data_IF_411703330266
#
_entry.id   IF_411703330266
#
_cell.length_a   1.000
_cell.length_b   1.000
_cell.length_c   1.000
_cell.angle_alpha   90.00
_cell.angle_beta   90.00
_cell.angle_gamma   90.00
#
_symmetry.space_group_name_H-M   'P 1'
#
loop_
_entity.id
_entity.type
_entity.pdbx_description
1 polymer ?
#
# COMPACT_ATOMS: atom_id res chain seq x y z
N UNK A 1 14.81 11.55 15.54
CA UNK A 1 14.72 11.10 14.53
C UNK A 1 15.41 11.29 13.52
N UNK A 2 16.26 10.04 12.87
CA UNK A 2 17.64 10.42 11.67
C UNK A 2 16.91 9.46 10.55
N UNK A 3 16.92 10.59 9.39
CA UNK A 3 16.87 10.03 8.23
C UNK A 3 18.14 10.10 7.38
N UNK A 4 18.35 9.05 6.84
CA UNK A 4 20.03 8.91 5.88
C UNK A 4 19.65 7.48 4.95
N UNK A 5 20.81 7.93 3.76
CA UNK A 5 21.10 6.80 2.79
C UNK A 5 22.55 6.28 3.15
N UNK A 6 22.76 5.04 3.20
CA UNK A 6 23.68 4.05 3.52
C UNK A 6 24.44 4.30 1.92
N UNK A 7 26.10 3.84 2.46
CA UNK A 7 26.98 4.32 0.71
C UNK A 7 26.36 3.49 -0.09
N UNK A 8 26.00 1.98 0.24
CA UNK A 8 25.33 0.63 -0.68
C UNK A 8 23.65 1.87 -1.72
N UNK A 9 23.29 2.68 -0.87
CA UNK A 9 22.18 3.40 -1.11
C UNK A 9 20.78 3.17 -0.65
N UNK A 10 20.87 2.44 0.46
CA UNK A 10 19.83 1.98 1.35
C UNK A 10 19.19 3.08 2.20
N UNK A 11 18.01 3.84 1.26
CA UNK A 11 17.19 4.59 2.61
C UNK A 11 17.36 4.30 4.19
N UNK A 12 17.15 5.08 5.14
CA UNK A 12 16.58 4.39 6.09
C UNK A 12 15.59 5.99 6.83
N UNK A 13 15.17 5.44 7.94
CA UNK A 13 14.72 6.31 8.86
C UNK A 13 14.94 5.55 10.29
N UNK A 14 15.44 6.17 11.46
CA UNK A 14 15.55 5.58 12.62
C UNK A 14 14.54 6.51 13.99
N UNK A 15 13.75 5.84 14.75
CA UNK A 15 13.34 6.78 15.64
C UNK A 15 13.22 6.14 16.74
N UNK A 16 13.64 7.17 17.90
CA UNK A 16 14.12 6.50 19.35
C UNK A 16 12.63 6.67 20.20
N UNK A 17 11.77 6.04 20.15
CA UNK A 17 9.83 5.57 20.74
C UNK A 17 10.04 4.24 21.54
N UNK A 18 9.26 4.30 22.66
CA UNK A 18 8.77 3.29 23.05
C UNK A 18 9.56 3.14 24.35
N UNK A 19 8.94 1.55 24.48
CA UNK A 19 9.80 1.65 26.03
C UNK A 19 10.56 0.19 26.10
N UNK A 20 10.14 -0.87 25.62
CA UNK A 20 10.52 -2.28 25.52
C UNK A 20 10.59 -2.71 23.87
N UNK A 21 9.41 -2.67 23.20
CA UNK A 21 9.05 -3.16 22.07
C UNK A 21 10.35 -2.34 20.80
N UNK A 22 10.52 -3.28 19.89
CA UNK A 22 11.31 -2.64 18.83
C UNK A 22 10.76 -3.40 17.73
N UNK A 23 10.54 -1.97 16.50
CA UNK A 23 9.66 -2.53 15.34
C UNK A 23 10.60 -2.00 14.10
N UNK A 24 10.96 -2.86 12.94
CA UNK A 24 12.07 -3.39 12.13
C UNK A 24 10.62 -3.13 10.81
N UNK A 25 10.62 -2.43 9.91
CA UNK A 25 10.03 -2.51 8.41
C UNK A 25 11.13 -2.43 7.41
N UNK A 26 11.37 -2.82 6.46
CA UNK A 26 11.84 -3.49 5.32
C UNK A 26 11.00 -2.95 4.43
N UNK A 27 10.46 -1.82 3.28
CA UNK A 27 9.75 -1.92 2.19
C UNK A 27 10.74 -1.91 0.99
N UNK A 28 9.80 -2.01 -0.13
CA UNK A 28 11.02 -2.36 -1.51
C UNK A 28 9.75 -1.97 -2.50
N UNK A 29 10.30 -1.02 -3.02
CA UNK A 29 8.98 -0.68 -4.71
C UNK A 29 8.97 -1.84 -5.54
N UNK A 30 8.28 -2.90 -5.58
CA UNK A 30 8.15 -3.78 -5.81
C UNK A 30 6.77 -4.30 -6.35
N UNK A 31 5.72 -3.68 -6.16
CA UNK A 31 4.34 -4.29 -6.47
C UNK A 31 4.07 -4.97 -7.63
N UNK A 32 2.49 -5.16 -7.38
CA UNK A 32 2.12 -6.30 -8.72
C UNK A 32 2.13 -5.13 -9.91
N UNK A 33 2.12 -3.98 -9.50
CA UNK A 33 2.30 -2.77 -10.95
C UNK A 33 3.11 -3.37 -11.83
N UNK A 34 4.30 -3.21 -11.16
CA UNK A 34 5.90 -3.90 -12.30
C UNK A 34 5.63 -5.09 -13.09
N UNK A 35 5.24 -5.76 -12.71
CA UNK A 35 4.64 -6.87 -13.68
C UNK A 35 3.80 -6.79 -15.22
N UNK A 36 2.76 -5.28 -14.79
CA UNK A 36 2.31 -4.88 -16.02
C UNK A 36 3.38 -3.99 -16.92
N UNK A 37 3.81 -2.97 -16.18
CA UNK A 37 4.70 -2.02 -16.92
C UNK A 37 5.60 -2.91 -18.11
N UNK A 38 6.25 -4.00 -17.86
CA UNK A 38 7.22 -4.61 -18.91
C UNK A 38 6.41 -4.90 -19.85
N UNK A 39 5.40 -5.16 -19.76
CA UNK A 39 4.43 -5.54 -21.41
C UNK A 39 4.56 -4.82 -22.36
N UNK A 40 5.01 -3.30 -21.82
CA UNK A 40 4.82 -2.51 -23.00
C UNK A 40 6.17 -1.65 -23.40
N UNK A 41 7.38 -2.23 -22.74
CA UNK A 41 9.03 -2.09 -22.92
C UNK A 41 9.29 -3.08 -23.49
N UNK A 42 9.95 -2.83 -25.06
CA UNK A 42 10.64 -3.12 -26.01
C UNK A 42 11.90 -4.30 -25.57
N UNK A 43 11.90 -4.26 -24.31
CA UNK A 43 12.95 -5.53 -23.53
C UNK A 43 12.29 -6.39 -22.75
N UNK A 44 11.63 -7.44 -23.52
CA UNK A 44 11.48 -8.50 -22.97
C UNK A 44 11.37 -9.32 -21.85
N UNK A 45 11.49 -8.66 -20.69
CA UNK A 45 11.24 -8.95 -19.38
C UNK A 45 9.50 -9.03 -18.59
N UNK A 46 8.83 -9.82 -19.11
CA UNK A 46 7.09 -10.15 -18.38
C UNK A 46 7.55 -10.75 -17.40
N UNK A 47 6.77 -10.27 -16.36
CA UNK A 47 6.40 -11.04 -14.94
C UNK A 47 4.92 -11.54 -15.38
N UNK A 48 4.65 -12.75 -15.28
CA UNK A 48 3.15 -13.20 -14.71
C UNK A 48 2.72 -12.59 -13.93
N UNK A 49 1.34 -12.11 -13.64
CA UNK A 49 0.50 -11.84 -12.86
C UNK A 49 0.59 -12.67 -11.36
N UNK A 50 0.58 -11.98 -10.33
CA UNK A 50 0.98 -12.55 -8.89
C UNK A 50 2.53 -12.93 -8.83
N UNK A 51 3.56 -12.50 -9.40
CA UNK A 51 4.83 -12.78 -9.25
C UNK A 51 5.23 -11.93 -7.86
N UNK A 52 5.20 -11.19 -8.01
CA UNK A 52 5.26 -10.47 -6.45
C UNK A 52 4.31 -10.76 -5.06
N UNK A 53 2.99 -11.11 -5.23
CA UNK A 53 2.49 -11.56 -3.93
C UNK A 53 3.22 -13.12 -4.03
N UNK A 54 3.49 -14.14 -4.87
CA UNK A 54 4.12 -15.50 -4.67
C UNK A 54 6.00 -15.50 -4.13
N UNK A 55 6.87 -13.78 -4.77
CA UNK A 55 7.59 -13.71 -4.19
C UNK A 55 7.97 -13.84 -2.68
N UNK A 56 6.56 -12.44 -1.91
CA UNK A 56 6.52 -12.19 -1.11
C UNK A 56 6.74 -13.97 -0.21
N UNK A 57 5.36 -14.68 -0.55
CA UNK A 57 5.23 -16.00 -0.03
C UNK A 57 6.58 -17.18 0.54
N UNK A 58 7.38 -16.89 -0.88
CA UNK A 58 8.28 -17.73 -0.86
C UNK A 58 9.81 -17.26 -0.38
N UNK A 59 9.60 -15.78 -0.16
CA UNK A 59 10.75 -15.57 0.95
C UNK A 59 11.05 -16.60 2.69
N UNK A 60 9.64 -16.75 2.94
CA UNK A 60 10.19 -17.55 4.45
C UNK A 60 10.27 -18.55 3.97
N UNK A 61 10.77 -19.60 2.54
CA UNK A 61 10.35 -21.11 2.48
C UNK A 61 11.93 -21.25 2.52
N UNK A 62 13.21 -20.90 2.68
CA UNK A 62 14.43 -20.74 2.87
C UNK A 62 15.33 -20.15 2.05
N UNK A 63 16.79 -19.26 3.00
CA UNK A 63 17.69 -18.63 2.93
C UNK A 63 19.03 -19.31 3.00
N UNK A 64 19.82 -19.26 2.03
CA UNK A 64 21.20 -19.43 2.55
C UNK A 64 22.04 -20.00 4.00
N UNK A 65 21.15 -19.37 4.61
CA UNK A 65 21.93 -19.42 6.36
C UNK A 65 20.41 -20.07 6.60
N UNK A 66 18.96 -20.12 6.78
CA UNK A 66 17.79 -20.90 7.87
C UNK A 66 17.04 -21.85 6.52
N UNK A 67 16.82 -22.84 6.74
CA UNK A 67 15.21 -23.40 6.37
C UNK A 67 14.39 -22.68 6.75
N UNK A 68 13.51 -23.29 5.85
CA UNK A 68 11.95 -22.41 6.29
C UNK A 68 11.11 -22.89 7.29
N UNK A 69 11.63 -24.10 8.19
CA UNK A 69 11.28 -24.28 9.51
C UNK A 69 11.78 -23.42 10.32
N UNK A 70 13.14 -23.06 10.43
CA UNK A 70 13.84 -21.97 11.10
C UNK A 70 13.49 -20.76 11.07
N UNK A 71 13.41 -20.27 9.92
CA UNK A 71 12.83 -19.01 9.66
C UNK A 71 11.57 -18.70 10.69
N UNK A 72 10.39 -19.62 10.01
CA UNK A 72 9.28 -19.32 10.75
C UNK A 72 9.10 -19.40 12.52
N UNK A 73 10.35 -19.99 12.78
CA UNK A 73 10.35 -20.02 14.42
C UNK A 73 11.20 -19.00 15.26
N UNK A 74 12.18 -17.95 14.09
CA UNK A 74 13.12 -17.45 14.52
C UNK A 74 12.55 -16.38 15.50
N UNK A 75 11.71 -15.50 15.25
CA UNK A 75 11.66 -14.08 15.77
C UNK A 75 10.44 -15.08 16.97
N UNK A 76 9.20 -15.78 16.71
CA UNK A 76 8.73 -16.32 17.78
C UNK A 76 9.79 -17.23 19.03
N UNK A 77 10.91 -17.48 19.02
CA UNK A 77 11.32 -18.01 19.96
C UNK A 77 12.59 -17.33 20.62
N UNK A 78 12.38 -16.04 20.46
CA UNK A 78 12.37 -14.33 20.61
C UNK A 78 11.52 -13.55 21.19
N UNK A 79 10.50 -14.49 21.27
CA UNK A 79 8.66 -13.66 21.83
C UNK A 79 8.50 -12.68 20.83
N UNK A 80 8.89 -12.07 19.47
CA UNK A 80 8.36 -11.30 18.71
C UNK A 80 7.73 -11.81 17.67
N UNK A 81 7.35 -11.26 16.53
CA UNK A 81 6.55 -11.70 15.19
C UNK A 81 7.64 -11.43 14.00
N UNK A 82 6.93 -11.65 13.30
CA UNK A 82 7.17 -11.66 11.47
C UNK A 82 6.48 -11.58 10.68
N UNK A 83 5.81 -10.69 9.58
CA UNK A 83 5.06 -10.61 8.79
C UNK A 83 5.97 -10.19 7.40
N UNK A 84 4.92 -9.93 6.76
CA UNK A 84 4.99 -9.44 5.30
C UNK A 84 3.68 -9.30 4.44
N UNK A 85 3.47 -8.44 3.43
CA UNK A 85 2.26 -7.98 2.81
C UNK A 85 2.93 -7.43 1.41
N UNK A 86 1.87 -7.91 0.60
CA UNK A 86 2.58 -6.78 -0.98
C UNK A 86 1.10 -6.51 -1.44
N UNK A 87 1.52 -5.01 -2.10
CA UNK A 87 -0.05 -3.90 -2.60
C UNK A 87 0.62 -3.90 -4.24
N UNK A 88 0.28 -3.53 -4.69
CA UNK A 88 0.42 -3.14 -6.20
C UNK A 88 1.60 -2.44 -6.54
N UNK A 89 2.52 -1.52 -5.80
CA UNK A 89 3.50 -0.67 -5.40
C UNK A 89 4.38 -0.98 -4.97
N UNK A 90 4.39 -2.03 -3.74
CA UNK A 90 5.42 -2.18 -2.58
C UNK A 90 5.05 -3.64 -2.38
N UNK A 91 6.57 -4.50 -1.88
CA UNK A 91 6.75 -5.56 -0.69
C UNK A 91 6.73 -4.77 0.26
N UNK A 92 6.57 -5.45 1.61
CA UNK A 92 6.66 -4.71 2.97
C UNK A 92 7.04 -6.29 3.44
N UNK A 93 8.31 -6.37 3.94
CA UNK A 93 8.67 -7.48 5.25
C UNK A 93 8.96 -6.37 6.59
N UNK A 94 8.45 -6.83 7.68
CA UNK A 94 8.21 -6.03 8.80
C UNK A 94 8.72 -7.23 10.06
N UNK A 95 9.03 -6.74 11.47
CA UNK A 95 8.80 -7.91 12.43
C UNK A 95 7.92 -6.60 14.21
N UNK A 96 8.10 -7.31 14.90
CA UNK A 96 8.09 -7.01 16.35
C UNK A 96 8.61 -7.36 17.02
N UNK A 97 9.72 -6.97 17.93
CA UNK A 97 10.70 -7.66 19.04
C UNK A 97 10.73 -6.88 20.57
N UNK A 98 11.32 -7.81 20.97
CA UNK A 98 12.12 -6.69 22.36
C UNK A 98 13.49 -6.06 21.62
N UNK A 99 12.95 -4.82 21.96
CA UNK A 99 14.74 -4.20 22.26
C UNK A 99 15.85 -4.63 21.94
N UNK A 100 16.14 -5.56 23.05
CA UNK A 100 17.23 -5.87 22.89
C UNK A 100 18.00 -7.05 21.70
N UNK A 101 16.26 -7.45 20.95
CA UNK A 101 16.55 -8.29 19.76
C UNK A 101 16.67 -7.73 18.90
N UNK A 102 16.47 -6.21 18.45
CA UNK A 102 16.03 -5.64 17.18
C UNK A 102 17.31 -5.88 16.29
N UNK A 103 18.45 -5.90 16.19
CA UNK A 103 19.78 -6.31 15.53
C UNK A 103 19.12 -7.72 15.00
N UNK A 104 18.84 -8.35 15.53
CA UNK A 104 18.46 -9.67 15.11
C UNK A 104 17.46 -10.16 14.16
N UNK A 105 16.26 -9.16 14.93
CA UNK A 105 15.29 -9.21 13.70
C UNK A 105 16.00 -8.20 12.10
N UNK A 106 16.28 -6.87 12.84
CA UNK A 106 16.69 -6.04 10.98
C UNK A 106 17.76 -7.23 10.51
N UNK A 107 18.53 -7.95 10.63
CA UNK A 107 19.18 -9.02 10.52
C UNK A 107 18.20 -10.22 9.39
N UNK A 108 17.41 -10.51 9.81
CA UNK A 108 16.43 -11.78 9.39
C UNK A 108 15.87 -10.84 8.11
N UNK A 109 15.40 -9.89 8.69
CA UNK A 109 15.04 -8.47 7.01
C UNK A 109 15.74 -8.66 6.04
N UNK A 110 16.68 -8.19 6.39
CA UNK A 110 17.81 -8.09 5.35
C UNK A 110 17.97 -9.40 4.76
N UNK A 111 18.14 -10.54 5.27
CA UNK A 111 18.63 -11.96 4.32
C UNK A 111 17.43 -12.63 4.17
N UNK A 112 16.32 -12.24 4.24
CA UNK A 112 14.97 -12.58 3.60
C UNK A 112 14.95 -11.96 2.41
N UNK A 113 15.40 -10.83 2.31
CA UNK A 113 15.14 -9.50 1.04
C UNK A 113 16.43 -10.16 -0.05
N UNK A 114 17.84 -10.46 0.79
CA UNK A 114 19.16 -10.77 -0.19
C UNK A 114 19.45 -12.01 -0.65
N UNK A 115 18.93 -13.23 0.25
CA UNK A 115 19.85 -14.17 -0.09
C UNK A 115 18.09 -15.41 0.13
N UNK A 116 17.27 -15.07 -0.43
CA UNK A 116 16.13 -16.42 -0.87
C UNK A 116 16.99 -17.25 -2.10
N UNK A 117 16.55 -18.60 -1.48
CA UNK A 117 17.19 -19.58 -2.29
C UNK A 117 15.84 -20.05 -3.23
N UNK A 118 14.64 -19.70 -2.66
CA UNK A 118 13.30 -20.56 -3.82
C UNK A 118 13.16 -21.41 -4.19
N UNK A 119 13.39 -23.09 -3.19
CA UNK A 119 14.04 -24.21 -3.27
C UNK A 119 12.35 -24.71 -4.11
N UNK A 120 13.11 -25.88 -5.20
CA UNK A 120 11.69 -25.87 -6.32
C UNK A 120 10.27 -26.67 -5.78
N UNK A 121 11.26 -27.59 -4.65
CA UNK A 121 9.86 -28.27 -3.91
C UNK A 121 9.04 -27.44 -3.10
N UNK A 122 9.52 -26.29 -2.33
CA UNK A 122 8.71 -25.69 -1.59
C UNK A 122 7.82 -24.58 -2.79
N UNK A 123 8.53 -24.24 -3.64
CA UNK A 123 7.78 -23.30 -4.92
C UNK A 123 6.29 -24.13 -5.02
N UNK A 124 6.57 -25.32 -5.41
CA UNK A 124 5.38 -26.09 -5.89
C UNK A 124 4.16 -26.50 -4.87
N UNK A 125 4.81 -26.00 -3.66
CA UNK A 125 3.96 -26.49 -2.13
C UNK A 125 3.20 -25.34 -2.07
N UNK A 126 3.64 -24.04 -2.65
CA UNK A 126 3.40 -22.89 -2.19
C UNK A 126 2.51 -22.52 -3.51
N UNK A 127 2.63 -22.89 -4.27
CA UNK A 127 1.84 -22.83 -5.85
C UNK A 127 0.21 -23.28 -5.08
N UNK A 128 0.14 -24.30 -4.14
CA UNK A 128 -1.64 -24.97 -3.70
C UNK A 128 -1.68 -24.06 -2.76
N UNK A 129 -1.13 -23.68 -1.90
CA UNK A 129 -1.54 -22.34 -0.76
C UNK A 129 -1.91 -21.23 -1.54
N UNK A 130 -1.11 -20.43 -2.40
CA UNK A 130 -1.94 -19.39 -3.32
C UNK A 130 -3.43 -20.15 -3.88
N UNK A 131 -3.32 -20.53 -4.54
CA UNK A 131 -4.66 -21.17 -5.42
C UNK A 131 -5.58 -21.38 -4.16
N UNK A 132 -5.41 -22.38 -3.59
CA UNK A 132 -6.67 -21.81 -2.22
C UNK A 132 -6.76 -20.59 -1.94
N UNK A 133 -6.19 -19.59 -1.91
CA UNK A 133 -6.41 -18.13 -1.17
C UNK A 133 -6.84 -17.69 -2.29
N UNK A 134 -6.60 -17.86 -3.79
CA UNK A 134 -7.04 -16.97 -4.51
C UNK A 134 -8.93 -17.99 -5.03
N UNK A 135 -8.96 -19.10 -4.10
CA UNK A 135 -10.60 -19.20 -4.72
C UNK A 135 -11.47 -18.74 -3.54
N UNK A 136 -10.63 -18.63 -1.79
CA UNK A 136 -10.99 -18.14 -0.45
C UNK A 136 -11.68 -16.61 -1.06
N UNK A 137 -10.53 -16.00 -2.18
CA UNK A 137 -11.09 -14.66 -1.83
C UNK A 137 -11.90 -14.57 -3.19
N UNK A 138 -12.10 -15.33 -4.06
CA UNK A 138 -13.54 -15.43 -4.99
C UNK A 138 -14.93 -15.53 -4.46
N UNK A 139 -14.46 -17.06 -3.32
CA UNK A 139 -15.66 -17.05 -2.20
C UNK A 139 -15.96 -15.63 -1.41
N UNK A 140 -15.28 -14.88 -1.35
CA UNK A 140 -15.74 -14.01 -0.63
C UNK A 140 -16.16 -12.71 -1.54
N UNK A 141 -17.53 -12.00 -1.92
CA UNK A 141 -18.26 -11.02 -2.75
C UNK A 141 -17.92 -9.81 -2.56
N UNK A 142 -17.15 -9.67 -1.14
CA UNK A 142 -17.29 -8.14 -0.97
C UNK A 142 -15.82 -8.04 -0.83
N UNK A 143 -14.67 -8.74 -1.01
CA UNK A 143 -13.25 -8.95 -1.53
C UNK A 143 -13.20 -8.90 -2.56
N UNK A 144 -13.69 -9.77 -3.72
CA UNK A 144 -14.33 -9.44 -5.12
C UNK A 144 -14.38 -8.98 -5.50
N UNK A 145 -15.32 -8.16 -5.45
CA UNK A 145 -16.22 -6.85 -5.62
C UNK A 145 -14.98 -5.32 -5.89
N UNK A 146 -13.93 -5.25 -4.77
CA UNK A 146 -13.34 -4.61 -4.37
C UNK A 146 -11.92 -4.67 -5.64
N UNK A 147 -11.33 -5.90 -5.86
CA UNK A 147 -10.22 -5.96 -6.67
C UNK A 147 -11.33 -6.17 -8.28
N UNK A 148 -12.47 -7.08 -8.40
CA UNK A 148 -13.33 -6.41 -9.65
C UNK A 148 -13.25 -4.73 -10.05
N UNK A 149 -14.02 -4.30 -9.18
CA UNK A 149 -14.06 -2.97 -9.72
C UNK A 149 -12.44 -1.92 -9.73
N UNK A 150 -11.45 -2.27 -8.83
CA UNK A 150 -10.56 -1.44 -9.41
C UNK A 150 -9.78 -2.34 -11.05
N UNK A 151 -9.94 -3.26 -11.10
CA UNK A 151 -9.19 -4.10 -12.20
C UNK A 151 -10.01 -3.39 -13.79
N UNK A 152 -11.18 -3.34 -13.26
CA UNK A 152 -12.42 -2.25 -14.30
C UNK A 152 -11.66 -1.02 -14.47
N UNK A 153 -11.96 -0.08 -13.11
CA UNK A 153 -11.59 1.35 -13.48
C UNK A 153 -10.53 1.53 -14.02
N UNK A 154 -9.20 0.65 -13.69
CA UNK A 154 -7.55 0.96 -14.38
C UNK A 154 -7.48 -0.11 -15.66
N UNK A 155 -8.51 -0.55 -16.12
CA UNK A 155 -8.55 -1.36 -17.37
C UNK A 155 -7.14 -0.60 -18.53
N UNK A 156 -6.39 -1.54 -18.74
CA UNK A 156 -5.48 -1.20 -19.85
C UNK A 156 -3.89 0.24 -19.36
N UNK A 157 -4.57 0.07 -17.92
CA UNK A 157 -3.27 0.42 -16.68
C UNK A 157 -2.32 -0.75 -16.14
N UNK A 158 -1.32 -0.54 -15.85
CA UNK A 158 -0.42 -1.22 -15.00
C UNK A 158 -0.87 -1.84 -14.08
N UNK A 159 -2.13 -0.62 -13.41
CA UNK A 159 -2.80 -1.00 -11.88
C UNK A 159 -4.13 -2.34 -11.27
N UNK A 160 -3.98 -2.66 -13.22
CA UNK A 160 -5.27 -3.25 -13.23
C UNK A 160 -5.04 -5.14 -13.19
N UNK A 161 -4.07 -5.19 -12.78
CA UNK A 161 -3.85 -6.46 -12.20
C UNK A 161 -4.17 -6.99 -10.84
N UNK A 162 -4.77 -8.03 -10.73
CA UNK A 162 -4.90 -8.26 -9.14
C UNK A 162 -3.68 -8.76 -8.24
N UNK A 163 -3.86 -8.52 -6.87
CA UNK A 163 -2.46 -9.03 -6.22
C UNK A 163 -1.85 -10.39 -6.13
N UNK A 164 -3.15 -11.23 -6.10
CA UNK A 164 -3.23 -12.30 -5.66
C UNK A 164 -2.56 -12.99 -7.60
N UNK A 165 -2.83 -12.43 -8.30
CA UNK A 165 -2.90 -12.74 -9.61
C UNK A 165 -3.99 -14.18 -10.17
N UNK A 166 -3.44 -14.49 -11.00
CA UNK A 166 -4.83 -15.53 -11.71
C UNK A 166 -4.26 -17.08 -11.55
N UNK A 167 -5.52 -17.79 -11.12
CA UNK A 167 -4.77 -19.44 -10.94
C UNK A 167 -4.42 -19.77 -12.37
N UNK A 168 -4.11 -19.63 -13.09
CA UNK A 168 -3.54 -19.49 -14.79
C UNK A 168 -2.05 -19.05 -14.31
N UNK A 169 -1.78 -17.99 -14.00
CA UNK A 169 -0.25 -17.54 -14.15
C UNK A 169 0.48 -17.92 -12.62
N UNK A 170 -0.37 -17.89 -12.02
CA UNK A 170 0.26 -18.91 -10.55
C UNK A 170 0.73 -20.27 -10.73
N UNK A 171 0.12 -21.05 -11.37
CA UNK A 171 0.34 -22.35 -12.27
C UNK A 171 1.62 -22.66 -12.80
N UNK A 172 1.25 -21.47 -13.69
CA UNK A 172 2.95 -21.18 -14.57
C UNK A 172 4.51 -20.46 -13.90
N UNK A 173 4.12 -20.02 -12.91
CA UNK A 173 5.05 -19.40 -11.75
C UNK A 173 6.36 -20.42 -11.76
N UNK A 174 7.75 -20.42 -11.61
CA UNK A 174 8.32 -20.98 -11.45
C UNK A 174 9.25 -20.38 -10.45
N UNK A 175 10.92 -21.14 -9.99
CA UNK A 175 11.38 -20.62 -8.85
C UNK A 175 12.38 -19.79 -9.58
N UNK A 176 12.45 -19.56 -10.96
CA UNK A 176 13.51 -18.76 -11.72
C UNK A 176 12.87 -17.52 -12.11
N UNK A 177 11.25 -17.75 -12.18
CA UNK A 177 11.03 -16.58 -12.20
C UNK A 177 11.08 -15.52 -10.98
N UNK A 178 10.79 -15.92 -9.83
CA UNK A 178 11.22 -15.20 -8.37
C UNK A 178 12.44 -15.02 -8.65
N UNK A 179 13.72 -16.00 -8.80
CA UNK A 179 14.85 -15.38 -8.28
C UNK A 179 15.28 -14.44 -9.19
N UNK A 180 14.49 -13.88 -10.89
CA UNK A 180 14.83 -12.56 -11.49
C UNK A 180 14.21 -11.91 -11.06
N UNK A 181 12.70 -11.93 -10.14
CA UNK A 181 12.23 -11.00 -9.96
C UNK A 181 12.82 -10.05 -8.64
N UNK A 182 13.25 -11.22 -7.18
CA UNK A 182 14.61 -10.67 -6.47
C UNK A 182 15.54 -9.77 -7.21
N UNK A 183 16.06 -10.09 -8.61
CA UNK A 183 17.45 -9.83 -8.07
C UNK A 183 17.17 -8.32 -9.11
N UNK A 184 16.01 -8.52 -9.76
CA UNK A 184 15.73 -7.01 -10.89
C UNK A 184 15.23 -5.83 -9.45
N UNK A 185 14.50 -6.31 -8.89
CA UNK A 185 13.49 -5.20 -7.55
C UNK A 185 14.10 -5.26 -6.09
N UNK A 186 15.02 -6.17 -5.70
CA UNK A 186 15.46 -6.02 -4.42
C UNK A 186 16.82 -5.39 -4.14
N UNK A 187 16.67 -4.09 -4.98
CA UNK A 187 18.38 -3.54 -4.86
C UNK A 187 18.28 -2.63 -3.72
N UNK A 188 19.60 -1.65 -3.39
CA UNK A 188 19.15 -0.84 -2.06
C UNK A 188 18.71 0.25 -2.76
N UNK A 189 18.70 0.55 -3.85
CA UNK A 189 18.09 1.92 -4.17
C UNK A 189 16.54 2.12 -3.97
N UNK A 190 15.94 1.13 -4.15
CA UNK A 190 14.51 0.94 -4.55
C UNK A 190 14.35 0.22 -2.90
N UNK A 191 14.58 0.05 -1.89
CA UNK A 191 14.33 -0.07 -0.43
C UNK A 191 14.27 1.14 0.42
N UNK A 192 14.10 0.53 1.29
CA UNK A 192 13.57 1.79 2.32
C UNK A 192 13.60 1.00 3.74
N UNK A 193 14.59 1.22 4.66
CA UNK A 193 14.12 0.88 6.10
C UNK A 193 13.52 1.95 7.18
N UNK A 194 12.82 1.38 8.18
CA UNK A 194 12.18 2.07 9.49
C UNK A 194 12.59 1.42 10.56
N UNK A 195 13.15 2.22 11.80
CA UNK A 195 13.41 1.19 12.75
C UNK A 195 12.71 2.19 13.77
N UNK A 196 12.06 2.06 14.97
CA UNK A 196 11.51 2.19 16.04
C UNK A 196 11.71 1.62 17.14
N UNK A 197 12.49 2.29 17.86
CA UNK A 197 12.71 1.36 19.60
C UNK A 197 13.67 2.21 20.41
N UNK A 198 12.94 1.76 21.26
CA UNK A 198 13.87 2.80 22.56
C UNK A 198 15.89 3.17 22.90
N UNK A 199 15.89 2.46 21.85
CA UNK A 199 17.24 2.37 21.48
C UNK A 199 17.88 3.68 20.85
N UNK A 200 19.12 4.15 21.33
CA UNK A 200 19.51 5.24 20.51
C UNK A 200 19.72 5.60 19.16
N UNK A 201 19.09 7.31 18.72
CA UNK A 201 19.25 6.49 17.08
C UNK A 201 20.29 6.40 16.38
N UNK A 202 21.39 6.90 17.18
CA UNK A 202 22.95 6.57 16.83
C UNK A 202 23.39 5.42 16.50
N UNK A 203 22.95 4.78 17.40
CA UNK A 203 22.79 2.77 17.35
C UNK A 203 22.55 2.36 16.56
N UNK A 204 20.85 2.69 16.14
CA UNK A 204 19.98 2.00 15.16
C UNK A 204 20.29 2.55 13.98
N UNK A 205 21.06 3.99 13.92
CA UNK A 205 22.22 4.02 12.76
C UNK A 205 22.92 3.09 12.18
N UNK A 206 23.56 3.27 12.75
CA UNK A 206 24.88 2.33 12.86
C UNK A 206 24.34 0.87 12.91
N UNK A 207 23.56 -0.18 12.70
CA UNK A 207 23.05 -1.13 13.01
C UNK A 207 22.58 -1.03 11.49
N UNK A 208 21.90 -0.07 11.19
CA UNK A 208 21.28 -0.40 9.60
C UNK A 208 22.30 0.19 8.55
N UNK A 209 23.63 0.63 9.07
CA UNK A 209 25.02 1.29 7.76
C UNK A 209 25.88 -0.36 7.86
N UNK A 210 25.80 -0.96 8.76
CA UNK A 210 26.94 -1.96 9.22
C UNK A 210 25.79 -3.62 8.47
N UNK A 211 24.79 -3.72 8.33
CA UNK A 211 23.42 -4.73 7.65
C UNK A 211 23.71 -4.07 6.17
N UNK A 212 23.39 -3.12 5.86
CA UNK A 212 23.38 -2.72 4.32
C UNK A 212 25.23 -3.18 3.94
N UNK A 213 25.71 -2.60 4.96
CA UNK A 213 27.27 -2.75 3.97
C UNK A 213 27.54 -4.85 3.56
N UNK A 214 27.08 -5.06 4.75
CA UNK A 214 27.16 -6.59 5.13
C UNK A 214 26.06 -7.69 3.81
N UNK A 215 25.30 -7.12 3.55
CA UNK A 215 24.42 -7.55 2.31
C UNK A 215 24.32 -7.34 1.27
N UNK A 216 25.41 -5.66 0.92
CA UNK A 216 24.77 -5.20 -0.25
C UNK A 216 26.56 -5.38 -0.98
N UNK A 217 27.32 -5.33 -0.17
CA UNK A 217 28.85 -5.49 -0.13
C UNK A 217 29.17 -6.52 -1.54
N UNK A 218 28.67 -7.38 -1.82
CA UNK A 218 28.71 -8.19 -2.62
C UNK A 218 28.58 -7.78 -4.60
N UNK A 219 29.64 -7.55 -5.35
CA UNK A 219 30.22 -6.83 -5.97
C UNK A 219 29.16 -7.27 -7.16
N UNK A 220 28.29 -8.08 -7.51
CA UNK A 220 27.91 -8.91 -9.00
C UNK A 220 26.11 -8.41 -8.96
N UNK A 221 25.54 -7.45 -8.34
CA UNK A 221 24.58 -6.96 -8.05
C UNK A 221 24.70 -5.70 -9.35
N UNK A 222 25.73 -5.34 -9.94
CA UNK A 222 25.73 -4.38 -10.64
C UNK A 222 25.04 -4.17 -11.73
N UNK A 223 23.70 -3.44 -11.63
CA UNK A 223 22.93 -3.34 -12.83
C UNK A 223 23.69 -2.51 -13.44
N UNK A 224 23.30 -3.11 -14.84
CA UNK A 224 23.97 -2.30 -16.16
C UNK A 224 23.33 -0.70 -15.81
N UNK A 225 24.31 0.48 -15.90
CA UNK A 225 23.67 1.60 -15.94
C UNK A 225 23.20 2.18 -17.39
N UNK A 226 21.71 2.22 -17.60
CA UNK A 226 20.96 2.36 -18.45
C UNK A 226 19.64 2.63 -18.27
N UNK A 227 19.21 2.76 -17.09
CA UNK A 227 17.86 3.70 -16.67
C UNK A 227 17.66 4.34 -15.28
N UNK A 228 18.87 4.98 -15.11
CA UNK A 228 19.45 5.85 -14.12
C UNK A 228 19.51 7.01 -15.12
N UNK A 229 18.76 8.00 -14.44
CA UNK A 229 18.86 9.80 -14.61
C UNK A 229 20.56 9.76 -14.16
N UNK A 230 21.60 10.42 -14.65
CA UNK A 230 22.98 10.60 -14.22
C UNK A 230 23.39 11.57 -13.05
N UNK A 231 22.15 11.86 -12.41
CA UNK A 231 22.44 12.70 -11.11
C UNK A 231 22.14 12.34 -10.16
N UNK A 232 22.19 10.87 -9.56
CA UNK A 232 22.06 10.35 -8.57
C UNK A 232 23.69 10.20 -8.01
N UNK A 233 24.91 10.50 -8.21
CA UNK A 233 26.19 10.17 -7.66
C UNK A 233 26.94 11.02 -7.33
N UNK A 234 26.69 12.12 -6.59
CA UNK A 234 26.91 12.95 -5.43
C UNK A 234 26.62 12.64 -4.17
N UNK A 235 27.24 11.95 -3.36
CA UNK A 235 26.60 11.81 -1.95
C UNK A 235 26.40 13.42 -1.20
N UNK A 236 24.80 13.46 -0.96
CA UNK A 236 24.66 14.56 -0.11
C UNK A 236 22.46 13.81 0.02
N UNK A 237 22.11 13.80 1.08
CA UNK A 237 20.67 13.38 1.25
C UNK A 237 19.87 14.88 0.36
N UNK A 238 19.88 14.82 -0.82
CA UNK A 238 19.45 15.75 -1.16
C UNK A 238 17.34 15.46 -1.40
N UNK A 239 17.08 16.63 -0.22
CA UNK A 239 15.43 16.96 -0.37
C UNK A 239 14.82 17.13 -1.57
N UNK A 240 15.02 16.63 -2.53
CA UNK A 240 14.37 16.52 -3.59
C UNK A 240 15.05 15.41 -4.92
N UNK A 241 15.32 14.17 -4.39
CA UNK A 241 15.05 12.86 -4.86
C UNK A 241 14.36 12.80 -5.76
N UNK A 242 14.07 12.51 -7.19
CA UNK A 242 12.78 12.21 -7.53
C UNK A 242 12.49 10.58 -7.23
N UNK A 243 11.05 10.84 -6.98
CA UNK A 243 10.25 9.00 -6.39
C UNK A 243 10.60 8.51 -7.59
N UNK A 244 11.32 7.09 -7.46
CA UNK A 244 11.08 5.85 -8.16
C UNK A 244 10.16 5.52 -9.54
N UNK A 245 8.76 5.72 -9.06
CA UNK A 245 7.71 5.80 -10.03
C UNK A 245 7.49 7.65 -10.47
N UNK A 246 8.22 8.47 -10.40
CA UNK A 246 7.80 9.56 -10.42
C UNK A 246 8.21 9.46 -12.59
N UNK A 247 8.92 9.13 -12.63
CA UNK A 247 9.51 8.50 -14.52
C UNK A 247 8.37 7.94 -14.77
N UNK A 248 7.33 7.08 -14.13
CA UNK A 248 6.49 6.60 -15.20
C UNK A 248 6.02 7.53 -15.65
N UNK A 249 5.70 7.25 -17.21
CA UNK A 249 4.42 8.80 -18.05
C UNK A 249 3.32 8.44 -17.39
N UNK A 250 3.25 9.53 -17.19
CA UNK A 250 1.87 9.97 -16.71
C UNK A 250 0.46 9.26 -17.54
N UNK A 251 0.22 8.24 -17.57
CA UNK A 251 -0.58 7.47 -18.28
C UNK A 251 -2.12 8.35 -18.35
N UNK A 252 -1.67 8.91 -19.20
CA UNK A 252 -3.58 9.38 -19.28
C UNK A 252 -4.77 9.04 -19.64
N UNK A 253 -4.72 8.01 -18.98
CA UNK A 253 -6.02 6.89 -19.57
C UNK A 253 -6.79 7.82 -18.55
N UNK A 254 -8.15 7.80 -19.51
CA UNK A 254 -9.37 9.07 -18.71
C UNK A 254 -9.79 7.40 -17.81
N UNK A 255 -10.90 7.40 -17.31
CA UNK A 255 -11.08 6.12 -16.26
C UNK A 255 -11.88 5.53 -17.38
N UNK A 256 -12.09 4.25 -17.12
CA UNK A 256 -12.95 3.38 -17.83
C UNK A 256 -14.16 3.66 -16.73
N UNK A 257 -15.20 4.06 -17.23
CA UNK A 257 -16.48 4.06 -17.26
C UNK A 257 -17.03 3.03 -17.26
N UNK A 258 -17.43 2.46 -16.51
CA UNK A 258 -18.98 1.54 -16.24
C UNK A 258 -20.22 1.23 -15.30
N UNK A 259 -20.97 1.11 -15.77
CA UNK A 259 -22.28 0.85 -14.40
C UNK A 259 -22.68 -0.82 -15.11
N UNK A 260 -22.14 -2.00 -14.16
CA UNK A 260 -22.30 -3.29 -14.08
C UNK A 260 -23.01 -3.62 -13.25
N UNK A 261 -23.89 -4.94 -13.30
CA UNK A 261 -24.74 -5.73 -12.01
C UNK A 261 -23.97 -7.00 -12.29
N UNK A 262 -23.75 -8.03 -11.63
CA UNK A 262 -23.41 -9.12 -11.92
C UNK A 262 -23.77 -10.16 -10.90
N UNK A 263 -24.59 -11.11 -11.40
CA UNK A 263 -25.27 -12.31 -10.44
C UNK A 263 -24.36 -13.06 -10.16
N UNK A 264 -24.07 -13.39 -8.74
CA UNK A 264 -23.36 -13.95 -7.86
C UNK A 264 -23.87 -15.22 -7.32
N UNK A 265 -25.00 -15.01 -7.20
CA UNK A 265 -26.21 -15.55 -6.24
C UNK A 265 -25.66 -15.07 -4.60
N UNK A 266 -25.65 -14.55 -4.19
CA UNK A 266 -25.30 -13.32 -3.43
C UNK A 266 -26.32 -13.44 -2.09
N UNK A 267 -26.71 -13.93 -0.75
CA UNK A 267 -27.60 -13.37 -0.62
C UNK A 267 -27.84 -12.09 0.17
N UNK A 268 -26.90 -11.27 0.30
CA UNK A 268 -27.05 -9.46 0.08
C UNK A 268 -26.34 -9.08 -1.04
N UNK A 269 -26.77 -8.17 -1.34
CA UNK A 269 -26.07 -7.16 -2.44
C UNK A 269 -24.61 -6.77 -2.19
N UNK A 270 -23.87 -6.31 -2.55
CA UNK A 270 -22.50 -5.99 -2.71
C UNK A 270 -22.24 -4.30 -3.83
N UNK A 271 -22.41 -3.13 -3.49
CA UNK A 271 -21.89 -2.59 -4.40
C UNK A 271 -20.93 -1.51 -3.92
N UNK A 272 -19.89 -1.15 -5.16
CA UNK A 272 -18.82 -0.20 -4.99
C UNK A 272 -19.23 1.20 -6.06
N UNK A 273 -19.55 2.21 -5.44
CA UNK A 273 -19.59 3.54 -6.80
C UNK A 273 -18.10 4.55 -6.24
N UNK A 274 -17.14 4.67 -7.54
CA UNK A 274 -15.91 4.85 -7.48
C UNK A 274 -15.77 5.62 -8.60
N UNK A 275 -14.11 6.17 -8.49
CA UNK A 275 -13.96 7.22 -9.58
C UNK A 275 -11.92 6.96 -9.70
N UNK A 276 -11.45 7.51 -10.41
CA UNK A 276 -10.16 7.65 -10.29
C UNK A 276 -9.66 9.14 -9.41
N UNK A 277 -8.66 9.21 -8.42
CA UNK A 277 -8.67 10.53 -7.72
C UNK A 277 -7.18 10.68 -7.66
N UNK A 278 -6.78 11.51 -6.77
CA UNK A 278 -5.50 12.29 -6.84
C UNK A 278 -4.78 11.39 -6.88
N UNK A 279 -2.93 11.73 -7.49
CA UNK A 279 -2.05 10.88 -7.34
C UNK A 279 -1.66 11.16 -5.63
N UNK A 280 -0.38 10.86 -5.02
CA UNK A 280 0.27 10.66 -4.27
C UNK A 280 1.02 11.75 -4.15
N UNK A 281 1.34 12.03 -5.48
CA UNK A 281 2.42 13.37 -5.55
C UNK A 281 2.05 15.23 -5.51
N UNK A 282 0.33 14.63 -6.01
CA UNK A 282 -0.31 15.84 -5.77
C UNK A 282 -0.84 16.21 -4.22
N UNK A 283 0.08 16.71 -3.61
CA UNK A 283 0.22 17.07 -2.02
C UNK A 283 -1.14 17.63 -1.43
N UNK A 284 -1.37 19.15 -2.00
CA UNK A 284 -2.85 19.64 -1.92
C UNK A 284 -4.36 18.67 -1.77
N UNK A 285 -4.30 18.40 -3.21
CA UNK A 285 -5.19 17.67 -3.93
C UNK A 285 -5.22 16.31 -2.90
N UNK A 286 -4.47 15.59 -2.73
CA UNK A 286 -4.44 14.08 -2.10
C UNK A 286 -4.66 14.39 -0.40
N UNK A 287 -4.25 15.47 0.15
CA UNK A 287 -4.94 15.99 2.02
C UNK A 287 -6.28 16.28 1.81
N UNK A 288 -6.96 17.20 0.95
CA UNK A 288 -8.29 17.33 0.96
C UNK A 288 -9.16 16.27 0.50
N UNK A 289 -8.82 14.92 -0.60
CA UNK A 289 -9.49 13.74 -0.91
C UNK A 289 -9.39 12.70 0.69
N UNK A 290 -7.95 12.67 1.24
CA UNK A 290 -8.13 12.05 2.37
C UNK A 290 -9.25 12.53 3.65
N UNK A 291 -9.22 13.68 3.61
CA UNK A 291 -9.89 14.20 4.66
C UNK A 291 -11.49 14.30 4.21
N UNK A 292 -12.04 14.08 2.75
CA UNK A 292 -12.81 14.42 2.11
C UNK A 292 -13.22 12.85 2.65
N UNK A 293 -12.67 11.54 2.35
CA UNK A 293 -13.37 10.51 2.11
C UNK A 293 -13.25 9.86 4.17
N UNK A 294 -12.23 10.41 4.73
CA UNK A 294 -12.44 10.51 6.33
C UNK A 294 -14.10 11.39 6.35
N UNK A 295 -14.50 12.27 6.43
CA UNK A 295 -15.79 12.81 6.61
C UNK A 295 -16.94 11.69 5.97
N UNK A 296 -16.82 11.27 4.24
CA UNK A 296 -17.74 10.65 3.81
C UNK A 296 -18.48 9.09 4.34
N UNK A 297 -17.32 8.50 4.65
CA UNK A 297 -17.27 6.89 5.42
C UNK A 297 -16.10 6.60 5.75
N UNK A 298 -15.84 7.32 6.82
CA UNK A 298 -14.57 7.42 7.47
C UNK A 298 -14.97 6.17 8.43
N UNK A 299 -13.92 5.50 9.34
CA UNK A 299 -14.35 4.52 10.14
C UNK A 299 -15.46 4.78 11.86
N UNK A 300 -15.47 6.43 11.86
CA UNK A 300 -16.32 6.91 12.83
C UNK A 300 -17.36 6.72 12.60
N UNK A 301 -18.54 5.91 13.13
CA UNK A 301 -20.14 5.99 13.60
C UNK A 301 -20.73 7.62 12.71
N UNK A 302 -19.93 8.66 13.40
CA UNK A 302 -20.48 10.33 12.53
C UNK A 302 -20.23 10.49 11.43
N UNK A 303 -19.59 9.75 10.06
CA UNK A 303 -19.25 9.95 9.40
C UNK A 303 -20.60 10.01 8.19
N UNK A 304 -20.55 10.89 7.20
CA UNK A 304 -21.57 10.92 6.58
C UNK A 304 -22.79 10.17 6.48
N UNK A 305 -21.95 8.99 5.21
CA UNK A 305 -23.00 7.44 4.83
C UNK A 305 -22.76 6.22 6.41
N UNK A 306 -22.24 6.45 6.85
CA UNK A 306 -22.38 5.98 8.49
C UNK A 306 -23.42 6.30 8.90
N UNK A 307 -23.95 7.52 9.33
CA UNK A 307 -24.60 7.72 9.89
C UNK A 307 -26.05 8.06 9.22
N UNK A 308 -26.00 8.28 7.90
CA UNK A 308 -26.82 7.93 7.08
C UNK A 308 -27.99 6.55 6.93
N UNK A 309 -26.97 5.69 5.98
CA UNK A 309 -27.77 4.52 5.81
C UNK A 309 -27.72 3.44 7.23
N UNK A 310 -26.49 3.88 7.95
CA UNK A 310 -26.31 2.80 9.28
C UNK A 310 -27.39 3.12 10.36
N UNK A 311 -27.04 4.56 10.81
CA UNK A 311 -27.54 4.79 11.81
C UNK A 311 -28.88 5.00 11.79
N UNK A 312 -29.12 6.02 10.99
CA UNK A 312 -30.47 6.46 10.91
C UNK A 312 -31.56 5.69 10.15
N UNK A 313 -31.19 5.28 8.95
CA UNK A 313 -32.10 4.09 8.27
C UNK A 313 -32.25 2.71 8.80
N UNK A 314 -30.51 2.13 8.88
CA UNK A 314 -30.26 0.79 9.35
C UNK A 314 -30.52 -0.12 8.06
N UNK A 315 -29.97 0.31 6.69
CA UNK A 315 -29.83 -0.13 5.44
C UNK A 315 -29.16 -1.30 4.87
N UNK A 316 -27.69 -0.92 5.95
CA UNK A 316 -26.13 -1.56 6.18
C UNK A 316 -26.06 -1.92 7.26
N UNK A 317 -25.00 -2.70 7.32
CA UNK A 317 -24.20 -3.03 7.94
C UNK A 317 -23.26 -2.14 8.22
N UNK A 318 -22.30 -2.34 6.96
CA UNK A 318 -21.35 -1.65 6.64
C UNK A 318 -21.23 -0.94 5.79
N UNK A 319 -20.41 0.66 6.14
CA UNK A 319 -20.40 1.50 4.66
C UNK A 319 -18.64 2.28 4.79
N UNK A 320 -18.26 2.16 3.65
CA UNK A 320 -17.53 2.62 3.78
C UNK A 320 -16.54 3.31 2.34
N UNK A 321 -15.88 4.67 3.01
CA UNK A 321 -15.38 5.57 1.80
C UNK A 321 -13.67 5.57 1.82
N UNK A 322 -12.88 4.73 0.83
CA UNK A 322 -11.30 4.18 0.97
C UNK A 322 -11.13 5.55 -0.42
N UNK A 323 -10.02 6.04 -0.12
CA UNK A 323 -9.36 6.34 -0.91
C UNK A 323 -7.85 5.83 -1.09
N UNK A 324 -7.91 4.97 -2.28
CA UNK A 324 -6.63 4.58 -2.45
C UNK A 324 -5.69 5.20 -3.29
N UNK A 325 -4.63 5.70 -2.95
CA UNK A 325 -3.17 5.90 -3.35
C UNK A 325 -1.90 5.61 -3.88
N UNK A 326 -2.04 5.74 -5.29
CA UNK A 326 -0.86 5.60 -5.77
C UNK A 326 0.06 6.56 -6.88
N UNK A 327 1.34 5.97 -6.80
CA UNK A 327 2.31 7.26 -7.75
C UNK A 327 2.17 8.10 -8.55
N UNK A 328 1.20 7.93 -9.60
CA UNK A 328 0.55 8.28 -11.08
C UNK A 328 -1.43 8.52 -10.77
N UNK A 329 -1.72 8.14 -9.87
CA UNK A 329 -3.10 8.18 -9.90
C UNK A 329 -3.81 7.74 -8.52
N UNK A 330 -4.89 7.54 -8.38
CA UNK A 330 -5.30 7.37 -7.29
C UNK A 330 -6.94 6.67 -7.35
N UNK A 331 -7.57 5.90 -6.74
CA UNK A 331 -8.61 5.33 -6.49
C UNK A 331 -9.61 6.13 -5.38
N UNK A 332 -10.84 6.39 -5.44
CA UNK A 332 -11.54 6.97 -4.34
C UNK A 332 -12.68 5.96 -4.36
N UNK A 333 -12.96 5.08 -3.57
CA UNK A 333 -13.98 4.08 -3.54
C UNK A 333 -15.15 4.32 -2.45
N UNK A 334 -16.82 4.12 -2.76
CA UNK A 334 -17.82 3.94 -1.42
C UNK A 334 -18.00 2.50 -1.88
N UNK A 335 -17.96 1.46 -0.51
CA UNK A 335 -18.40 -0.28 -0.74
C UNK A 335 -19.14 -0.28 0.30
N UNK A 336 -20.39 -1.04 0.09
CA UNK A 336 -21.30 -0.98 1.18
C UNK A 336 -21.94 -2.60 0.57
N UNK A 337 -22.41 -3.50 1.78
CA UNK A 337 -23.21 -4.10 1.74
C UNK A 337 -24.54 -4.22 2.50
N UNK A 338 -25.90 -4.59 1.57
CA UNK A 338 -27.26 -4.07 2.37
C UNK A 338 -27.92 -5.56 1.15
N UNK A 339 -29.04 -5.59 2.11
CA UNK A 339 -30.34 -6.48 1.66
C UNK A 339 -30.79 -5.90 -0.19
N UNK A 340 -31.15 -6.92 -0.58
CA UNK A 340 -31.31 -6.62 -2.26
C UNK A 340 -32.37 -5.57 -2.27
N UNK A 341 -33.55 -5.77 -1.66
CA UNK A 341 -34.85 -4.87 -1.33
C UNK A 341 -33.96 -3.22 -1.45
N UNK A 342 -33.24 -2.77 -0.47
CA UNK A 342 -32.32 -1.67 0.02
C UNK A 342 -31.08 -0.86 -0.46
N UNK A 343 -31.22 -1.69 -2.20
CA UNK A 343 -29.81 -1.52 -3.27
C UNK A 343 -30.26 -0.05 -3.73
N UNK A 344 -31.41 0.04 -4.47
CA UNK A 344 -31.82 1.53 -4.86
C UNK A 344 -32.00 2.65 -3.97
N UNK A 345 -32.42 2.22 -2.58
CA UNK A 345 -32.44 3.08 -1.64
C UNK A 345 -30.98 3.76 -0.97
N UNK A 346 -29.93 2.53 -1.03
CA UNK A 346 -28.77 3.19 -0.69
C UNK A 346 -27.84 3.71 -1.62
N UNK A 347 -28.03 3.82 -2.78
CA UNK A 347 -27.78 3.87 -4.14
C UNK A 347 -27.76 5.58 -4.72
N UNK A 348 -29.14 5.46 -4.47
CA UNK A 348 -29.72 6.74 -4.52
C UNK A 348 -29.24 8.12 -3.14
N UNK A 349 -29.76 7.83 -2.28
CA UNK A 349 -28.85 8.05 -0.77
C UNK A 349 -27.38 8.70 -0.96
N UNK A 350 -26.95 7.96 -1.74
CA UNK A 350 -25.36 8.11 -1.56
C UNK A 350 -24.95 9.50 -2.62
N UNK A 351 -25.70 8.75 -4.00
CA UNK A 351 -25.58 10.04 -4.88
C UNK A 351 -25.93 11.36 -4.50
N UNK A 352 -27.38 11.17 -3.47
CA UNK A 352 -27.45 12.64 -2.73
C UNK A 352 -26.91 13.33 -2.08
N UNK A 353 -25.98 12.36 -1.48
CA UNK A 353 -24.75 12.89 -0.75
C UNK A 353 -23.44 13.54 -1.27
N UNK A 354 -22.92 12.48 -2.06
CA UNK A 354 -22.27 13.03 -3.41
C UNK A 354 -22.62 14.77 -3.89
N UNK A 355 -23.88 15.17 -4.40
CA UNK A 355 -24.55 16.07 -5.20
C UNK A 355 -24.16 16.96 -4.17
N UNK A 356 -24.70 16.79 -2.94
CA UNK A 356 -24.54 17.91 -1.94
C UNK A 356 -23.24 18.82 -1.59
N UNK A 357 -22.70 17.11 -1.68
CA UNK A 357 -20.94 17.72 -1.20
C UNK A 357 -20.22 18.38 -2.62
N UNK A 358 -20.88 18.25 -3.74
CA UNK A 358 -20.41 19.14 -4.99
C UNK A 358 -20.81 20.39 -5.22
N UNK A 359 -22.08 20.39 -4.39
CA UNK A 359 -22.75 21.85 -4.91
C UNK A 359 -22.86 22.78 -4.02
N UNK A 360 -22.43 21.92 -2.42
CA UNK A 360 -22.28 23.05 -1.49
C UNK A 360 -21.04 23.30 -0.69
N UNK A 361 -20.59 23.95 -0.26
CA UNK A 361 -18.99 24.02 0.36
C UNK A 361 -19.83 23.14 2.10
N UNK A 362 -19.05 22.74 2.47
CA UNK A 362 -19.18 22.35 3.64
C UNK A 362 -19.34 23.61 5.05
N UNK A 363 -19.78 23.55 5.71
CA UNK A 363 -19.99 24.85 6.56
C UNK A 363 -18.22 24.42 7.80
N UNK A 364 -17.94 25.47 8.05
CA UNK A 364 -16.64 26.11 8.63
C UNK A 364 -16.48 25.01 10.25
N UNK A 365 -17.81 24.64 11.15
CA UNK A 365 -17.70 24.26 12.30
C UNK A 365 -18.01 22.64 11.92
N UNK A 366 -18.40 22.38 11.03
CA UNK A 366 -18.00 20.72 10.12
C UNK A 366 -16.95 20.34 9.98
N UNK A 367 -16.22 21.57 9.00
CA UNK A 367 -14.85 21.12 8.66
C UNK A 367 -13.73 21.28 9.82
N UNK A 368 -13.80 21.89 10.82
CA UNK A 368 -13.38 21.85 11.83
C UNK A 368 -13.10 20.83 12.90
N UNK A 369 -14.33 20.30 12.90
CA UNK A 369 -15.15 19.10 14.11
C UNK A 369 -14.21 17.59 13.41
N UNK A 370 -14.32 17.44 11.89
CA UNK A 370 -13.63 16.52 10.66
C UNK A 370 -12.14 16.37 10.85
N UNK A 371 -11.60 18.04 11.18
CA UNK A 371 -10.26 17.98 10.42
C UNK A 371 -9.71 17.43 12.36
N UNK A 372 -10.29 17.92 13.04
CA UNK A 372 -9.89 17.20 14.51
C UNK A 372 -10.14 16.19 14.81
N UNK A 373 -11.00 15.55 14.33
CA UNK A 373 -11.34 13.90 14.24
C UNK A 373 -10.35 12.95 13.63
N UNK A 374 -9.62 13.76 12.63
CA UNK A 374 -8.58 12.57 11.49
C UNK A 374 -7.47 13.18 12.31
N UNK A 375 -7.18 14.34 12.90
CA UNK A 375 -5.75 14.61 13.88
C UNK A 375 -5.60 13.48 14.91
N UNK A 376 -7.09 13.40 15.26
CA UNK A 376 -6.72 12.73 16.58
C UNK A 376 -7.11 11.03 16.06
N UNK A 377 -7.46 10.20 15.11
CA UNK A 377 -7.23 9.45 14.69
C UNK A 377 -5.46 9.17 14.24
N UNK A 378 -5.00 10.04 13.88
CA UNK A 378 -3.61 9.99 13.35
C UNK A 378 -2.65 9.86 14.43
N UNK A 379 -2.46 10.38 15.09
CA UNK A 379 -2.39 10.68 16.69
C UNK A 379 -2.43 9.54 17.20
N UNK A 380 -3.46 8.41 17.50
CA UNK A 380 -3.73 7.64 18.08
C UNK A 380 -2.79 6.13 17.65
N UNK A 381 -3.19 6.17 16.07
CA UNK A 381 -2.32 5.49 14.99
C UNK A 381 -0.54 5.93 15.65
N UNK A 382 -0.08 6.81 15.51
CA UNK A 382 1.23 7.14 15.78
C UNK A 382 1.67 6.56 17.38
N UNK A 383 0.99 6.61 18.01
CA UNK A 383 0.88 5.98 19.17
C UNK A 383 1.32 4.11 18.88
N UNK A 384 0.93 3.21 17.95
CA UNK A 384 1.35 1.87 17.48
C UNK A 384 2.81 2.34 16.54
N UNK A 385 4.21 1.74 17.73
CA UNK A 385 4.89 1.84 16.66
C UNK A 385 5.24 0.93 15.70
N UNK A 386 4.78 -0.14 15.65
CA UNK A 386 4.27 -0.84 14.44
C UNK A 386 3.85 0.41 12.55
N UNK A 387 2.30 0.43 13.19
CA UNK A 387 1.97 1.27 12.31
C UNK A 387 2.89 2.48 11.82
N UNK A 388 3.52 3.35 12.74
CA UNK A 388 4.69 4.12 12.67
C UNK A 388 5.78 3.63 11.65
N UNK A 389 6.26 2.85 12.61
CA UNK A 389 7.93 1.96 11.30
C UNK A 389 7.27 1.53 10.03
N UNK A 390 5.90 1.52 9.73
CA UNK A 390 5.59 0.70 8.25
C UNK A 390 4.96 2.24 7.82
N UNK A 391 4.35 3.38 8.41
CA UNK A 391 4.12 4.89 7.62
C UNK A 391 5.24 5.51 6.77
N UNK A 392 6.37 5.04 8.70
CA UNK A 392 7.70 5.83 7.96
C UNK A 392 8.53 5.31 7.05
N UNK A 393 8.38 3.52 6.82
CA UNK A 393 9.50 3.60 5.80
C UNK A 393 8.80 3.67 3.97
N UNK A 394 7.58 3.51 4.49
CA UNK A 394 6.25 3.99 3.00
C UNK A 394 6.62 5.70 2.98
N UNK A 395 6.92 6.27 3.40
CA UNK A 395 7.16 7.91 3.36
C UNK A 395 8.62 7.94 2.55
N UNK A 396 9.18 7.67 3.38
CA UNK A 396 11.03 7.37 3.13
C UNK A 396 10.29 6.54 1.32
N UNK A 397 10.15 5.69 1.32
CA UNK A 397 10.18 4.57 -0.27
C UNK A 397 9.81 5.79 -1.27
N UNK A 398 8.58 6.51 -0.98
CA UNK A 398 7.65 7.05 -2.03
C UNK A 398 8.29 8.42 -2.25
N UNK A 399 8.10 9.42 -1.07
CA UNK A 399 8.95 10.67 -0.77
C UNK A 399 10.25 11.20 -0.64
N UNK A 400 11.02 10.51 -0.30
CA UNK A 400 12.23 10.51 -0.18
C UNK A 400 12.61 11.15 1.48
N UNK A 401 11.44 11.51 1.89
CA UNK A 401 11.25 12.19 3.50
C UNK A 401 10.30 11.86 4.24
N UNK A 402 10.48 11.83 5.85
CA UNK A 402 8.97 11.17 6.54
C UNK A 402 8.73 13.05 6.90
N UNK A 403 7.45 13.10 7.05
CA UNK A 403 7.30 14.21 7.63
C UNK A 403 6.68 13.61 9.17
N UNK A 404 6.98 14.72 9.90
CA UNK A 404 6.49 14.98 11.12
C UNK A 404 5.07 15.25 11.48
N UNK A 405 4.51 14.99 12.55
CA UNK A 405 2.94 15.12 13.22
C UNK A 405 2.34 16.10 12.94
N UNK A 406 3.48 17.30 13.48
CA UNK A 406 3.08 19.16 12.98
C UNK A 406 3.14 19.14 11.71
N UNK A 407 3.81 18.80 11.03
CA UNK A 407 3.65 19.04 9.13
C UNK A 407 2.13 18.75 9.03
N UNK A 408 2.00 17.21 9.14
CA UNK A 408 0.39 16.72 8.99
C UNK A 408 -0.44 17.39 9.43
N UNK A 409 -0.37 17.93 10.53
CA UNK A 409 -1.83 18.63 11.15
C UNK A 409 -1.67 20.13 10.68
N UNK A 410 -0.68 20.62 10.33
CA UNK A 410 -0.60 21.64 9.68
C UNK A 410 -1.06 22.04 7.99
N UNK A 411 -0.85 20.79 7.27
CA UNK A 411 -1.28 20.16 6.16
C UNK A 411 -2.87 20.22 6.20
N UNK A 412 -3.43 19.57 6.97
CA UNK A 412 -4.83 19.24 7.36
C UNK A 412 -5.37 20.20 7.40
N UNK A 413 -4.84 21.26 8.48
CA UNK A 413 -5.28 22.64 9.11
C UNK A 413 -5.57 23.50 8.13
N UNK A 414 -4.93 23.38 6.84
CA UNK A 414 -4.61 24.64 5.74
C UNK A 414 -5.73 24.21 4.41
N UNK A 415 -6.47 22.57 4.51
CA UNK A 415 -7.87 22.36 4.17
C UNK A 415 -9.11 23.18 4.22
N UNK A 416 -9.39 23.96 2.80
CA UNK A 416 -10.78 24.89 3.20
C UNK A 416 -12.01 24.19 2.64
N UNK A 417 -12.85 24.22 2.84
CA UNK A 417 -14.44 24.34 2.19
C UNK A 417 -14.57 23.92 0.85
N UNK A 418 -13.73 24.84 0.38
CA UNK A 418 -13.48 24.51 -1.46
C UNK A 418 -12.78 23.89 -1.47
N UNK A 419 -11.62 23.63 -1.00
CA UNK A 419 -10.42 22.26 -1.38
C UNK A 419 -11.77 20.97 -1.33
N UNK A 420 -12.27 20.82 -0.15
CA UNK A 420 -13.39 19.92 -0.25
C UNK A 420 -14.49 19.39 -1.20
N UNK A 421 -14.96 20.80 -1.59
CA UNK A 421 -15.77 20.86 -2.90
C UNK A 421 -15.09 20.63 -4.14
N UNK A 422 -14.40 20.84 -4.22
CA UNK A 422 -13.20 21.08 -5.40
C UNK A 422 -13.12 19.42 -5.94
N UNK A 423 -12.25 18.99 -4.55
CA UNK A 423 -11.91 17.54 -4.48
C UNK A 423 -13.23 16.81 -4.82
N UNK A 424 -14.89 16.81 -4.20
CA UNK A 424 -15.84 16.06 -4.74
C UNK A 424 -16.18 16.52 -6.06
N UNK A 425 -16.31 17.61 -7.11
CA UNK A 425 -16.47 17.89 -8.32
C UNK A 425 -15.68 17.10 -9.17
N UNK A 426 -14.08 17.27 -8.66
CA UNK A 426 -13.46 16.51 -9.60
C UNK A 426 -13.42 14.73 -9.19
N UNK A 427 -13.84 14.38 -8.35
CA UNK A 427 -13.93 13.08 -8.17
C UNK A 427 -15.30 12.17 -8.83
N UNK A 428 -16.35 13.15 -7.83
CA UNK A 428 -17.57 12.57 -7.78
C UNK A 428 -18.68 13.09 -8.84
N UNK A 429 -17.75 13.68 -10.11
CA UNK A 429 -18.66 13.94 -11.23
C UNK A 429 -19.56 13.23 -11.78
N UNK A 430 -20.82 13.28 -12.50
CA UNK A 430 -21.86 12.37 -12.90
C UNK A 430 -21.23 11.23 -13.89
N UNK A 431 -20.16 12.10 -14.64
CA UNK A 431 -19.68 11.45 -15.84
C UNK A 431 -18.44 10.87 -15.75
N UNK A 432 -18.19 10.67 -14.40
CA UNK A 432 -16.73 10.16 -14.04
C UNK A 432 -17.28 8.60 -12.96
N UNK A 433 -18.11 8.39 -12.22
CA UNK A 433 -18.51 7.42 -11.64
C UNK A 433 -18.59 6.45 -12.07
N UNK A 434 -18.29 5.35 -11.88
CA UNK A 434 -18.60 3.84 -12.36
C UNK A 434 -19.23 2.96 -11.27
N UNK A 435 -19.78 2.20 -11.78
CA UNK A 435 -20.73 1.47 -10.59
C UNK A 435 -20.79 -0.57 -10.92
N UNK A 436 -20.10 -0.91 -9.43
CA UNK A 436 -20.31 -2.36 -10.16
C UNK A 436 -20.80 -2.74 -8.69
N UNK A 437 -22.04 -4.14 -8.89
CA UNK A 437 -22.96 -4.38 -7.97
C UNK A 437 -23.18 -5.60 -8.25
N UNK A 438 -22.71 -6.67 -7.29
CA UNK A 438 -23.15 -8.04 -7.17
C UNK A 438 -24.60 -8.55 -6.41
N UNK A 439 -25.29 -9.34 -7.12
CA UNK A 439 -26.38 -9.76 -6.82
C UNK A 439 -26.84 -11.39 -6.91
#
# INVERSE_FOLDING_TARGET
MICSTTAEGLRYVVLKEGKRAAYCALSINCGTRVENVLKTSSRGGHYPSGTAHFVEHALFKGTARHSAQEINGYLERLGGELNAYTTKEEIVLHSTVLSEDLRKAADLLFELATEPLFPDGEVQKEKTVILEEIASYKDSPADDIYDRFESMLFEGHPLCGTILGTAASVKGLEAENLREYVREFFVPSRMAVALVSPLEESQMALMVEELSREYFRSGEQTLKPGMMNADLAEGNANPGAEPVFASLPATSALPNLFDKTINRHTHQANCILGSTAPSLYREQERIAASLMANILGGPASNSILNSLLREKNGWVYNVECNYTQYADTGMMAVSFGCDRERLDDCISAIYGELERLRDCPMDEDSLAAAKKQLKGQLAIASDNGESQALSMGKSLLVFGRVYDDETICRQIDAVTPQDIQASARAIFAPDRLSKLVYL
#
